data_IF_656884024284
#
_entry.id   IF_656884024284
#
_cell.length_a   1.000
_cell.length_b   1.000
_cell.length_c   1.000
_cell.angle_alpha   90.00
_cell.angle_beta   90.00
_cell.angle_gamma   90.00
#
_symmetry.space_group_name_H-M   'P 1'
#
loop_
_entity.id
_entity.type
_entity.pdbx_description
1 polymer ?
#
# COMPACT_ATOMS: atom_id res chain seq x y z
N UNK A 1 1.94 -11.57 -2.04
CA UNK A 1 0.68 -11.63 -1.36
C UNK A 1 -0.52 -11.79 -2.43
N UNK A 2 -0.07 -11.27 -3.37
CA UNK A 2 -0.66 -11.58 -4.58
C UNK A 2 -1.65 -10.29 -5.27
N UNK A 3 -1.42 -9.57 -4.22
CA UNK A 3 -2.65 -8.61 -4.73
C UNK A 3 -1.64 -7.31 -5.23
N UNK A 4 -1.99 -6.98 -6.77
CA UNK A 4 -1.33 -5.31 -7.15
C UNK A 4 -1.41 -4.24 -6.77
N UNK A 5 -0.59 -3.66 -6.17
CA UNK A 5 -0.42 -2.25 -5.48
C UNK A 5 0.69 -1.29 -6.57
N UNK A 6 -0.62 -0.36 -6.95
CA UNK A 6 0.11 1.00 -8.02
C UNK A 6 0.75 1.91 -6.63
N UNK A 7 1.90 1.85 -7.04
CA UNK A 7 2.81 3.50 -5.40
C UNK A 7 2.53 4.24 -6.48
N UNK A 8 1.65 5.67 -6.09
CA UNK A 8 1.97 6.96 -6.75
C UNK A 8 2.23 7.84 -5.64
N UNK A 9 2.94 9.00 -6.08
CA UNK A 9 3.81 9.96 -5.25
C UNK A 9 4.54 11.01 -5.92
N UNK A 10 5.00 11.67 -5.36
CA UNK A 10 5.69 12.91 -6.20
C UNK A 10 7.76 12.11 -6.53
N UNK A 11 8.27 12.92 -7.70
CA UNK A 11 9.60 12.44 -7.46
C UNK A 11 10.25 12.33 -6.38
N UNK A 12 11.10 11.41 -6.09
CA UNK A 12 12.50 10.93 -5.03
C UNK A 12 11.66 11.29 -3.31
N UNK A 13 10.30 10.57 -3.58
CA UNK A 13 9.48 10.37 -2.07
C UNK A 13 9.91 8.69 -1.75
N UNK A 14 10.96 8.23 -2.66
CA UNK A 14 10.82 6.82 -2.04
C UNK A 14 10.24 5.85 -2.84
N UNK A 15 9.85 5.90 -3.72
CA UNK A 15 8.54 4.85 -4.68
C UNK A 15 9.88 3.73 -4.88
N UNK A 16 10.97 4.26 -5.90
CA UNK A 16 11.54 3.32 -5.83
C UNK A 16 12.41 2.30 -5.09
N UNK A 17 12.66 3.09 -4.28
CA UNK A 17 13.34 2.05 -2.89
C UNK A 17 12.86 2.03 -1.96
N UNK A 18 11.11 1.80 -1.78
CA UNK A 18 10.30 1.11 -1.39
C UNK A 18 9.78 -0.48 -2.16
N UNK A 19 10.09 0.23 -3.68
CA UNK A 19 9.47 -1.28 -5.00
C UNK A 19 11.07 -2.08 -4.38
N UNK A 20 12.23 -1.81 -4.30
CA UNK A 20 13.24 -2.60 -4.45
C UNK A 20 13.19 -3.68 -2.94
N UNK A 21 12.98 -2.47 -1.64
CA UNK A 21 12.81 -3.15 -0.42
C UNK A 21 11.48 -4.52 -0.39
N UNK A 22 10.42 -4.22 -1.01
CA UNK A 22 9.47 -5.42 -1.13
C UNK A 22 10.36 -6.43 -2.30
N UNK A 23 10.72 -5.90 -3.32
CA UNK A 23 11.41 -7.25 -3.98
C UNK A 23 12.43 -8.04 -2.74
N UNK A 24 13.12 -7.07 -2.56
CA UNK A 24 13.96 -8.31 -1.49
C UNK A 24 12.78 -8.92 -0.45
N UNK A 25 12.26 -8.85 -0.02
CA UNK A 25 10.92 -9.29 0.89
C UNK A 25 10.39 -10.64 -0.07
N UNK A 26 10.67 -10.38 -1.37
CA UNK A 26 10.32 -11.74 -2.21
C UNK A 26 9.12 -11.12 -3.00
N UNK A 27 8.37 -10.27 -2.84
CA UNK A 27 7.53 -9.55 -4.20
C UNK A 27 8.03 -9.35 -5.45
N UNK A 28 7.15 -8.71 -6.12
CA UNK A 28 7.36 -9.15 -7.69
C UNK A 28 7.48 -7.33 -8.18
N UNK A 29 8.13 -7.33 -9.08
CA UNK A 29 8.46 -5.84 -9.70
C UNK A 29 7.29 -6.44 -11.56
N UNK A 30 6.82 -5.09 -11.46
CA UNK A 30 5.96 -5.33 -13.00
C UNK A 30 6.62 -4.29 -13.37
N UNK A 31 6.50 -3.33 -12.69
CA UNK A 31 7.57 -1.55 -13.78
C UNK A 31 7.77 -1.15 -12.50
N UNK A 32 8.47 0.05 -13.29
CA UNK A 32 8.97 1.20 -12.02
C UNK A 32 8.86 2.32 -13.14
N UNK A 33 8.95 3.93 -12.64
CA UNK A 33 8.75 4.82 -13.24
C UNK A 33 7.37 4.71 -14.12
N UNK A 34 7.36 4.27 -15.60
CA UNK A 34 7.03 4.69 -16.13
C UNK A 34 6.04 3.32 -16.37
N UNK A 35 4.36 3.03 -15.78
CA UNK A 35 3.30 2.24 -16.01
C UNK A 35 2.51 2.83 -16.84
N UNK A 36 2.43 1.68 -17.27
CA UNK A 36 1.62 1.60 -18.93
C UNK A 36 0.01 0.83 -18.00
N UNK A 37 -0.89 1.50 -18.24
CA UNK A 37 -2.59 0.79 -17.84
C UNK A 37 -3.54 0.74 -18.90
N UNK A 38 -4.01 -0.73 -18.90
CA UNK A 38 -4.77 -1.32 -19.77
C UNK A 38 -6.31 -1.52 -18.64
N UNK A 39 -7.26 -0.86 -19.43
CA UNK A 39 -8.29 -1.22 -18.54
C UNK A 39 -8.94 -2.45 -19.61
N UNK A 40 -8.99 -3.61 -19.31
CA UNK A 40 -9.76 -4.61 -19.53
C UNK A 40 -11.23 -4.55 -19.33
N UNK A 41 -11.83 -5.84 -20.06
CA UNK A 41 -13.59 -5.84 -19.78
C UNK A 41 -13.78 -5.93 -18.28
N UNK A 42 -14.96 -5.69 -17.77
CA UNK A 42 -15.70 -5.84 -16.33
C UNK A 42 -14.70 -5.05 -15.33
N UNK A 43 -14.23 -4.10 -16.49
CA UNK A 43 -13.60 -2.86 -15.36
C UNK A 43 -12.57 -3.16 -14.54
N UNK A 44 -11.79 -3.62 -14.91
CA UNK A 44 -10.09 -4.85 -14.59
C UNK A 44 -9.30 -3.75 -14.93
N UNK A 45 -8.31 -3.26 -14.32
CA UNK A 45 -7.23 -2.17 -14.42
C UNK A 45 -6.30 -3.54 -14.61
N UNK A 46 -5.02 -3.28 -15.86
CA UNK A 46 -3.79 -4.28 -15.41
C UNK A 46 -2.77 -3.06 -15.87
N UNK A 47 -1.49 -3.37 -15.41
CA UNK A 47 -0.43 -3.23 -15.14
C UNK A 47 0.77 -3.35 -16.11
N UNK A 48 1.69 -2.49 -16.46
CA UNK A 48 2.39 -3.29 -17.39
C UNK A 48 3.81 -2.61 -17.38
N UNK A 49 5.02 -2.88 -17.62
CA UNK A 49 5.99 -1.82 -18.32
C UNK A 49 5.42 -0.99 -19.22
N UNK A 50 5.77 -0.08 -19.28
CA UNK A 50 6.14 1.26 -20.13
C UNK A 50 7.25 0.77 -21.34
N UNK A 51 8.47 -0.03 -20.69
CA UNK A 51 9.55 -0.17 -21.38
C UNK A 51 9.32 -1.24 -22.76
N UNK A 52 10.09 -0.18 -23.80
CA UNK A 52 10.12 -1.68 -25.04
C UNK A 52 10.72 -2.98 -25.17
N UNK A 53 11.70 -2.64 -24.49
CA UNK A 53 12.06 -4.10 -24.67
C UNK A 53 12.16 -5.03 -22.90
N UNK A 54 11.69 -6.25 -22.70
CA UNK A 54 12.09 -6.31 -21.58
C UNK A 54 13.34 -6.52 -20.49
N UNK A 55 13.94 -6.29 -21.34
CA UNK A 55 15.73 -6.19 -20.34
C UNK A 55 15.59 -4.78 -19.30
N UNK A 56 15.15 -4.08 -20.26
CA UNK A 56 14.48 -2.15 -19.70
C UNK A 56 13.66 -2.51 -18.44
N UNK A 57 12.37 -3.46 -19.29
CA UNK A 57 11.54 -3.31 -17.62
C UNK A 57 12.07 -3.91 -16.38
N UNK A 58 13.27 -4.42 -16.57
CA UNK A 58 13.95 -4.98 -15.06
C UNK A 58 14.74 -4.41 -14.52
N UNK A 59 14.80 -2.68 -14.81
CA UNK A 59 15.74 -1.48 -13.79
C UNK A 59 15.10 -1.10 -12.76
N UNK A 60 15.88 -0.28 -12.51
CA UNK A 60 15.09 0.38 -11.45
C UNK A 60 16.59 1.24 -11.15
N UNK A 61 16.31 2.79 -10.86
CA UNK A 61 17.27 3.54 -10.85
C UNK A 61 17.20 4.09 -8.99
N UNK A 62 18.16 3.76 -8.09
CA UNK A 62 18.34 4.30 -6.97
C UNK A 62 19.29 5.16 -7.10
N UNK A 63 18.69 6.47 -6.59
CA UNK A 63 19.59 7.58 -6.01
C UNK A 63 20.98 7.18 -5.13
N UNK A 64 22.07 7.38 -5.65
CA UNK A 64 23.50 7.09 -5.36
C UNK A 64 23.51 6.03 -5.60
N UNK A 65 23.43 4.99 -5.92
CA UNK A 65 23.90 3.99 -6.19
C UNK A 65 23.58 3.97 -8.14
N UNK A 66 22.89 4.05 -8.80
CA UNK A 66 22.71 4.12 -10.10
C UNK A 66 21.47 3.56 -10.36
N UNK A 67 21.77 2.90 -11.82
CA UNK A 67 21.29 1.91 -12.44
C UNK A 67 20.99 0.21 -11.90
N UNK A 68 19.66 -0.25 -11.21
CA UNK A 68 19.94 -1.51 -10.80
C UNK A 68 19.08 -2.82 -11.68
N UNK A 69 19.70 -3.78 -11.90
CA UNK A 69 19.13 -4.91 -12.71
C UNK A 69 18.31 -5.75 -11.73
N UNK A 70 17.46 -5.71 -11.32
CA UNK A 70 16.84 -6.19 -10.88
C UNK A 70 16.67 -7.78 -11.08
N UNK A 71 16.35 -8.31 -11.82
CA UNK A 71 16.31 -9.42 -12.28
C UNK A 71 17.46 -10.57 -12.18
N UNK A 72 18.72 -9.89 -12.30
CA UNK A 72 20.12 -10.34 -12.26
C UNK A 72 20.25 -10.52 -10.86
N UNK A 73 19.93 -9.77 -9.83
CA UNK A 73 20.11 -9.81 -8.66
C UNK A 73 18.76 -10.55 -7.87
N UNK A 74 17.83 -10.69 -8.14
CA UNK A 74 16.71 -11.65 -7.43
C UNK A 74 16.00 -13.01 -8.21
N UNK A 75 16.29 -12.87 -9.23
CA UNK A 75 16.35 -13.93 -10.59
C UNK A 75 14.68 -13.96 -11.17
N UNK A 76 13.92 -14.33 -11.54
CA UNK A 76 12.80 -14.61 -12.51
C UNK A 76 11.78 -14.54 -11.52
N UNK A 77 12.00 -14.87 -10.16
CA UNK A 77 10.87 -14.57 -9.53
C UNK A 77 10.48 -13.15 -8.63
N UNK A 78 11.54 -12.63 -9.19
CA UNK A 78 11.07 -11.33 -8.28
C UNK A 78 10.61 -10.17 -9.73
N UNK A 79 10.41 -11.00 -10.76
CA UNK A 79 9.79 -10.04 -12.00
C UNK A 79 8.41 -10.56 -11.85
N UNK A 80 7.27 -9.44 -12.58
CA UNK A 80 5.89 -9.81 -13.31
C UNK A 80 5.77 -9.23 -14.45
N UNK A 81 4.85 -9.70 -15.67
CA UNK A 81 4.80 -8.92 -16.82
C UNK A 81 3.73 -8.13 -16.88
N UNK A 82 2.72 -8.39 -16.11
CA UNK A 82 1.93 -7.72 -16.03
C UNK A 82 1.35 -8.50 -14.35
N UNK A 83 0.19 -7.16 -14.14
CA UNK A 83 -0.69 -7.62 -12.76
C UNK A 83 -1.68 -6.40 -12.75
N UNK A 84 -3.12 -7.44 -11.78
CA UNK A 84 -3.84 -6.15 -11.88
C UNK A 84 -4.00 -5.17 -10.92
N UNK A 85 -4.29 -4.32 -11.30
CA UNK A 85 -3.92 -3.57 -10.36
C UNK A 85 -5.36 -3.50 -9.76
N UNK A 86 -5.27 -2.75 -8.25
CA UNK A 86 -6.28 -3.65 -7.17
C UNK A 86 -6.15 -2.27 -5.57
N UNK A 87 -5.11 -1.68 -6.22
CA UNK A 87 -4.49 -0.89 -4.52
C UNK A 87 -4.30 0.09 -5.50
N UNK A 88 -4.56 1.68 -5.16
CA UNK A 88 -3.61 2.79 -5.17
C UNK A 88 -3.05 3.18 -3.96
N UNK A 89 -1.57 2.58 -3.70
CA UNK A 89 -1.29 3.52 -2.51
C UNK A 89 -0.28 4.83 -3.24
N UNK A 90 -0.82 6.05 -2.59
CA UNK A 90 -0.69 7.27 -2.38
C UNK A 90 0.78 7.77 -1.54
N UNK A 91 1.62 7.82 -2.02
CA UNK A 91 2.76 8.42 -0.93
C UNK A 91 2.73 10.14 -1.09
N UNK A 92 3.00 10.83 0.05
CA UNK A 92 2.75 12.23 0.09
C UNK A 92 4.04 12.80 0.99
N UNK A 93 4.29 13.63 1.12
CA UNK A 93 5.17 14.23 2.19
C UNK A 93 4.61 14.44 2.96
N UNK A 94 4.87 14.32 4.37
CA UNK A 94 4.65 14.55 5.34
C UNK A 94 4.38 15.90 5.44
N UNK A 95 3.08 16.69 5.75
CA UNK A 95 3.05 18.41 6.24
C UNK A 95 2.59 18.44 7.46
N UNK A 96 2.71 19.25 8.23
CA UNK A 96 2.12 19.69 9.67
C UNK A 96 0.72 20.00 9.52
N UNK A 97 -0.37 19.27 10.20
CA UNK A 97 -1.39 19.99 10.01
C UNK A 97 -2.39 18.76 8.85
N UNK A 98 -1.55 17.70 8.59
CA UNK A 98 -2.53 17.28 7.94
C UNK A 98 -2.97 16.13 8.39
N UNK A 99 -4.32 15.99 8.99
CA UNK A 99 -5.22 15.08 9.42
C UNK A 99 -4.99 13.56 8.46
N UNK A 100 -4.06 13.03 9.00
CA UNK A 100 -4.19 11.65 8.13
C UNK A 100 -5.09 10.26 9.13
N UNK A 101 -6.19 10.06 8.49
CA UNK A 101 -6.88 9.12 9.21
C UNK A 101 -6.53 8.31 9.73
N UNK A 102 -6.91 8.22 10.81
CA UNK A 102 -6.38 7.28 11.67
C UNK A 102 -7.00 5.67 12.39
N UNK A 103 -8.41 6.22 12.07
CA UNK A 103 -9.32 4.80 12.13
C UNK A 103 -9.24 4.09 10.92
N UNK A 104 -9.21 4.33 9.57
CA UNK A 104 -9.53 3.48 8.54
C UNK A 104 -11.00 3.45 8.07
N UNK A 105 -11.84 3.85 8.57
CA UNK A 105 -13.31 3.54 8.70
C UNK A 105 -13.79 3.61 7.65
N UNK A 106 -13.57 5.09 6.61
CA UNK A 106 -13.58 5.59 5.54
C UNK A 106 -12.76 4.80 4.63
N UNK A 107 -13.60 4.23 3.48
CA UNK A 107 -13.08 3.76 2.38
C UNK A 107 -12.53 5.08 0.97
N UNK A 108 -11.54 4.96 1.38
CA UNK A 108 -11.03 6.81 -0.57
C UNK A 108 -10.85 5.73 -1.66
N UNK A 109 -11.25 5.99 -2.82
CA UNK A 109 -11.31 5.52 -3.81
C UNK A 109 -10.72 6.62 -5.05
N UNK A 110 -9.75 6.41 -5.54
CA UNK A 110 -9.55 6.60 -6.64
C UNK A 110 -10.21 6.52 -7.93
N UNK A 111 -9.68 6.93 -8.99
CA UNK A 111 -10.86 6.61 -10.36
C UNK A 111 -9.35 6.30 -11.69
N UNK A 112 -8.94 5.50 -12.70
CA UNK A 112 -8.08 5.48 -13.34
C UNK A 112 -8.52 4.74 -14.58
N UNK A 113 -8.80 5.33 -15.43
CA UNK A 113 -9.57 4.85 -16.72
C UNK A 113 -11.11 5.01 -16.66
N UNK A 114 -11.53 5.56 -15.91
CA UNK A 114 -13.20 5.33 -15.57
C UNK A 114 -13.56 4.64 -14.32
N UNK A 115 -12.20 3.75 -13.96
CA UNK A 115 -12.77 2.52 -12.61
C UNK A 115 -11.89 3.33 -11.04
N UNK A 116 -12.87 2.90 -10.13
CA UNK A 116 -12.59 2.88 -9.16
C UNK A 116 -11.83 2.36 -8.46
N UNK A 117 -10.82 2.72 -7.90
CA UNK A 117 -10.09 1.36 -6.78
C UNK A 117 -9.98 1.84 -5.70
N UNK A 118 -9.78 0.96 -4.58
CA UNK A 118 -9.34 1.48 -3.40
C UNK A 118 -8.16 2.25 -3.39
N UNK A 119 -7.80 3.74 -2.73
CA UNK A 119 -7.28 4.53 -2.30
C UNK A 119 -6.25 4.56 -0.90
N UNK A 120 -5.22 4.11 -0.67
CA UNK A 120 -4.75 4.39 0.50
C UNK A 120 -3.41 5.91 0.88
N UNK A 121 -3.94 6.73 1.07
CA UNK A 121 -2.63 7.49 1.30
C UNK A 121 -1.78 7.85 2.40
N UNK A 122 -0.37 7.45 2.00
CA UNK A 122 0.19 7.27 3.17
C UNK A 122 1.71 8.59 3.51
N UNK A 123 2.04 8.96 4.43
CA UNK A 123 2.59 9.86 4.39
C UNK A 123 3.80 9.10 4.97
N UNK A 124 4.63 10.01 4.18
CA UNK A 124 6.22 9.39 4.51
C UNK A 124 7.03 10.26 5.49
N UNK A 125 7.23 9.96 6.73
CA UNK A 125 8.36 10.45 7.15
C UNK A 125 9.41 9.66 7.53
N UNK A 126 10.82 10.19 7.95
CA UNK A 126 11.94 9.74 8.16
C UNK A 126 11.66 8.65 9.18
N UNK A 127 12.32 7.71 9.08
CA UNK A 127 12.32 6.05 9.51
C UNK A 127 10.96 4.75 9.55
N UNK A 128 10.27 5.76 9.05
CA UNK A 128 9.07 4.75 8.60
C UNK A 128 9.14 3.73 7.42
N UNK A 129 9.17 2.48 7.64
CA UNK A 129 8.90 1.52 7.34
C UNK A 129 8.48 1.40 5.78
N UNK A 130 8.23 1.84 5.02
CA UNK A 130 7.43 1.97 3.91
C UNK A 130 6.61 0.72 3.41
N UNK A 131 7.57 -0.09 2.89
CA UNK A 131 7.52 -1.61 2.38
C UNK A 131 6.86 -2.44 3.52
N UNK A 132 7.11 -2.51 4.64
CA UNK A 132 6.39 -2.90 5.73
C UNK A 132 5.14 -2.70 5.93
N UNK A 133 4.55 -1.61 5.56
CA UNK A 133 3.59 -0.25 5.48
C UNK A 133 2.31 -1.04 4.23
N UNK A 134 3.53 -1.39 3.10
CA UNK A 134 2.71 -1.87 1.88
C UNK A 134 2.02 -3.07 2.10
N UNK A 135 2.91 -3.98 3.19
CA UNK A 135 2.60 -5.27 2.71
C UNK A 135 1.52 -5.62 3.37
N UNK A 136 1.13 -4.65 4.87
CA UNK A 136 0.33 -4.44 5.92
C UNK A 136 -1.35 -4.18 4.67
N UNK A 137 -1.26 -3.28 4.28
CA UNK A 137 -2.21 -2.61 2.80
C UNK A 137 -2.82 -3.69 2.37
N UNK A 138 -1.42 -4.60 1.71
CA UNK A 138 -2.02 -5.67 0.97
C UNK A 138 -2.87 -7.05 2.01
N UNK A 139 -2.24 -7.15 2.98
CA UNK A 139 -3.05 -8.10 3.90
C UNK A 139 -4.44 -7.72 4.08
N UNK A 140 -4.57 -6.63 4.51
CA UNK A 140 -5.69 -5.61 4.89
C UNK A 140 -6.58 -5.55 3.53
N UNK A 141 -6.39 -5.48 2.35
CA UNK A 141 -7.23 -5.70 0.94
C UNK A 141 -7.26 -6.65 0.68
N UNK A 142 -6.70 -7.97 1.06
CA UNK A 142 -7.52 -9.48 1.00
C UNK A 142 -8.10 -9.91 2.34
N UNK A 143 -8.35 -9.05 3.44
CA UNK A 143 -9.56 -9.26 4.33
C UNK A 143 -10.93 -8.90 3.86
N UNK A 144 -10.65 -7.53 3.37
CA UNK A 144 -11.53 -6.61 2.79
C UNK A 144 -12.73 -7.21 1.65
N UNK A 145 -11.58 -7.83 1.30
CA UNK A 145 -11.79 -9.23 -0.10
C UNK A 145 -12.50 -10.29 0.30
N UNK A 146 -12.61 -10.91 1.56
CA UNK A 146 -13.14 -12.01 1.89
C UNK A 146 -14.32 -11.38 3.28
N UNK A 147 -14.18 -10.18 3.30
CA UNK A 147 -15.62 -9.62 3.76
C UNK A 147 -15.24 -9.35 5.16
N UNK A 148 -13.92 -9.46 5.80
CA UNK A 148 -13.59 -9.27 7.36
C UNK A 148 -13.13 -7.50 7.05
N UNK A 149 -13.64 -6.49 8.06
CA UNK A 149 -13.75 -5.22 7.85
C UNK A 149 -12.80 -4.86 9.61
N UNK A 150 -11.87 -5.09 9.65
CA UNK A 150 -11.01 -5.09 11.01
C UNK A 150 -11.18 -3.55 11.65
N UNK A 151 -11.37 -2.79 11.00
CA UNK A 151 -11.32 -1.34 11.61
C UNK A 151 -13.07 -1.46 12.34
N UNK A 152 -14.00 -1.52 11.19
CA UNK A 152 -15.37 -1.55 11.68
C UNK A 152 -15.97 -2.36 12.74
N UNK A 153 -14.73 -3.48 12.86
CA UNK A 153 -15.16 -4.38 14.04
C UNK A 153 -14.45 -3.95 15.52
N UNK A 154 -13.30 -2.91 15.43
CA UNK A 154 -12.68 -2.61 16.30
C UNK A 154 -13.32 -1.87 17.05
N UNK A 155 -13.67 -0.30 16.24
CA UNK A 155 -14.92 0.32 16.41
C UNK A 155 -16.04 -0.42 17.02
N UNK A 156 -16.80 -1.03 17.07
CA UNK A 156 -17.76 -2.03 17.64
C UNK A 156 -17.43 -2.31 18.47
N UNK A 157 -16.39 -2.68 18.95
CA UNK A 157 -16.22 -3.57 20.30
C UNK A 157 -15.83 -2.00 21.24
N UNK A 158 -15.16 -1.34 20.83
CA UNK A 158 -15.03 -0.14 21.41
C UNK A 158 -15.89 0.54 22.09
N UNK A 159 -17.20 0.85 20.98
CA UNK A 159 -18.54 1.03 21.01
C UNK A 159 -19.49 0.64 22.68
N UNK A 160 -19.25 -0.73 22.31
CA UNK A 160 -19.58 -2.00 23.14
C UNK A 160 -19.30 -2.23 24.18
N UNK A 161 -18.15 -1.48 24.54
CA UNK A 161 -17.13 -1.34 25.61
C UNK A 161 -17.61 0.09 26.25
N UNK A 162 -17.57 1.45 25.62
CA UNK A 162 -18.21 2.40 26.18
C UNK A 162 -19.23 2.64 26.81
N UNK A 163 -20.53 1.41 25.74
CA UNK A 163 -22.01 1.44 26.49
C UNK A 163 -22.28 1.17 27.98
N UNK A 164 -21.22 0.72 28.61
CA UNK A 164 -21.23 -0.59 29.58
C UNK A 164 -20.09 0.32 30.64
N UNK A 165 -20.93 1.39 31.31
CA UNK A 165 -20.44 2.15 32.32
C UNK A 165 -18.91 1.99 33.04
N UNK A 166 -18.08 2.64 32.85
CA UNK A 166 -16.76 2.51 33.62
C UNK A 166 -17.27 2.05 35.01
N UNK A 167 -17.35 0.97 35.87
CA UNK A 167 -17.26 0.90 36.82
C UNK A 167 -15.74 -0.24 36.65
N UNK A 168 -14.82 0.73 37.02
CA UNK A 168 -13.78 -0.08 37.16
C UNK A 168 -14.11 -0.68 38.71
N UNK A 169 -13.89 -1.81 38.51
CA UNK A 169 -14.69 -2.73 40.36
C UNK A 169 -13.38 -2.75 41.37
N UNK A 170 -12.35 -1.93 41.08
CA UNK A 170 -10.97 -1.54 41.38
C UNK A 170 -10.88 -0.19 41.87
N UNK A 171 -11.78 0.64 42.04
CA UNK A 171 -11.91 2.11 42.22
C UNK A 171 -13.14 1.95 43.32
N UNK A 172 -12.85 1.42 44.52
CA UNK A 172 -13.68 1.66 45.75
C UNK A 172 -12.68 2.31 46.31
N UNK A 173 -12.79 4.27 46.79
CA UNK A 173 -12.71 4.50 47.63
C UNK A 173 -11.83 3.84 48.24
N UNK A 174 -10.62 4.52 48.36
CA UNK A 174 -9.18 5.00 49.71
C UNK A 174 -10.35 5.99 50.60
N UNK A 175 -11.15 5.54 51.10
CA UNK A 175 -11.98 6.00 52.45
C UNK A 175 -10.86 5.82 53.55
N UNK A 176 -9.71 6.69 54.49
CA UNK A 176 -9.43 6.46 55.27
C UNK A 176 -7.98 5.86 55.37
#
# INVERSE_FOLDING_TARGET
>A
FGVGLLITGESGIGKSECALDLVDRGHRLVADDLVRVLRRGNGILMGYSAAKSPALAHHIEVRGVGIVDVYSLYGVRAIRVQKRIEVEVRLVPWQSGVECERAGIEEQFSEILGVKIPLVTIPVVPGKNLALVNEVIAKNHILKVFGYYPARHFNDELMRLMSKSPIDPYITEDQE
#
